data_IF_909439809568
#
_entry.id   IF_909439809568
#
_cell.length_a   1.000
_cell.length_b   1.000
_cell.length_c   1.000
_cell.angle_alpha   90.00
_cell.angle_beta   90.00
_cell.angle_gamma   90.00
#
_symmetry.space_group_name_H-M   'P 1'
#
loop_
_entity.id
_entity.type
_entity.pdbx_description
1 polymer ?
#
# COMPACT_ATOMS: atom_id res chain seq x y z
N UNK A 1 50.01 1.10 -30.46
CA UNK A 1 49.24 1.73 -29.48
C UNK A 1 48.20 0.77 -29.04
N UNK A 2 48.07 0.43 -27.54
CA UNK A 2 47.58 -0.73 -26.68
C UNK A 2 46.60 -1.86 -27.06
N UNK A 3 47.42 -2.95 -27.08
CA UNK A 3 46.97 -4.00 -26.74
C UNK A 3 46.83 -4.20 -25.22
N UNK A 4 45.67 -4.45 -24.43
CA UNK A 4 45.84 -4.62 -22.99
C UNK A 4 44.06 -4.76 -22.45
N UNK A 5 43.39 -5.36 -22.90
CA UNK A 5 42.37 -6.12 -21.79
C UNK A 5 41.65 -7.19 -21.75
N UNK A 6 42.49 -8.30 -22.37
CA UNK A 6 42.19 -9.41 -22.28
C UNK A 6 43.00 -10.36 -21.49
N UNK A 7 42.56 -10.09 -19.91
CA UNK A 7 42.34 -10.77 -18.93
C UNK A 7 41.94 -10.24 -17.75
N UNK A 8 40.87 -10.12 -17.59
CA UNK A 8 40.04 -10.31 -16.05
C UNK A 8 39.45 -11.06 -15.37
N UNK A 9 40.17 -11.95 -14.18
CA UNK A 9 39.33 -13.21 -13.89
C UNK A 9 37.76 -12.28 -13.47
N UNK A 10 36.73 -12.95 -13.87
CA UNK A 10 36.02 -12.73 -13.52
C UNK A 10 35.47 -13.60 -12.00
N UNK A 11 35.06 -12.29 -10.68
CA UNK A 11 35.24 -12.70 -9.41
C UNK A 11 34.47 -12.74 -9.13
N UNK A 12 33.38 -13.81 -10.03
CA UNK A 12 32.00 -14.12 -8.67
C UNK A 12 32.14 -15.28 -8.09
N UNK A 13 32.36 -15.09 -6.95
CA UNK A 13 32.22 -15.85 -6.42
C UNK A 13 30.50 -16.27 -6.04
N UNK A 14 30.29 -18.13 -5.91
CA UNK A 14 28.90 -18.05 -6.49
C UNK A 14 28.64 -17.42 -4.50
N UNK A 15 27.62 -16.87 -4.20
CA UNK A 15 27.00 -16.66 -2.75
C UNK A 15 26.37 -17.32 -2.65
N UNK A 16 26.96 -18.49 -1.76
CA UNK A 16 26.46 -19.83 -1.19
C UNK A 16 25.33 -19.67 -0.71
N UNK A 17 24.52 -20.66 -1.41
CA UNK A 17 23.08 -20.74 -1.31
C UNK A 17 22.44 -21.81 -0.12
N UNK A 18 23.10 -20.69 0.61
CA UNK A 18 22.04 -21.02 2.52
C UNK A 18 20.60 -20.73 1.98
N UNK A 19 19.58 -21.26 2.51
CA UNK A 19 18.60 -21.25 1.63
C UNK A 19 17.19 -20.40 2.87
N UNK A 20 17.66 -19.11 3.50
CA UNK A 20 17.48 -17.87 4.20
C UNK A 20 16.26 -17.21 3.41
N UNK A 21 15.25 -17.99 4.44
CA UNK A 21 13.89 -17.33 3.93
C UNK A 21 14.04 -16.24 3.95
N UNK A 22 14.21 -15.48 3.23
CA UNK A 22 14.21 -14.15 2.94
C UNK A 22 12.76 -13.01 3.46
N UNK A 23 12.64 -13.26 4.86
CA UNK A 23 11.73 -12.73 5.20
C UNK A 23 11.86 -11.37 5.25
N UNK A 24 10.80 -10.57 4.34
CA UNK A 24 10.21 -9.41 4.23
C UNK A 24 10.38 -8.74 5.18
N UNK A 25 11.41 -7.44 5.25
CA UNK A 25 11.35 -6.59 6.62
C UNK A 25 9.61 -6.05 7.11
N UNK A 26 8.63 -6.09 6.24
CA UNK A 26 7.46 -5.78 7.12
C UNK A 26 6.70 -7.10 6.99
N UNK A 27 7.10 -8.36 6.61
CA UNK A 27 6.22 -9.61 6.91
C UNK A 27 5.31 -9.57 8.68
N UNK A 28 4.07 -9.44 8.32
CA UNK A 28 3.50 -9.79 10.13
C UNK A 28 2.74 -8.48 9.86
N UNK A 29 2.83 -7.04 9.17
CA UNK A 29 2.51 -5.97 9.50
C UNK A 29 1.04 -5.49 8.26
N UNK A 30 0.51 -5.63 9.15
CA UNK A 30 -0.83 -4.97 7.95
C UNK A 30 -0.98 -3.56 8.21
N UNK A 31 -0.93 -3.08 6.53
CA UNK A 31 -2.06 -1.39 6.50
C UNK A 31 -3.18 -1.01 5.94
N UNK A 32 -3.81 -0.31 6.58
CA UNK A 32 -5.15 0.28 6.03
C UNK A 32 -4.66 1.04 4.72
N UNK A 33 -5.17 1.53 3.79
CA UNK A 33 -4.68 2.48 2.79
C UNK A 33 -6.24 2.99 1.99
N UNK A 34 -6.40 3.99 3.12
CA UNK A 34 -7.51 5.10 2.60
C UNK A 34 -6.77 6.11 1.57
N UNK A 35 -5.75 5.92 1.20
CA UNK A 35 -4.97 7.02 0.46
C UNK A 35 -5.59 7.32 -0.67
N UNK A 36 -5.65 8.54 -1.52
CA UNK A 36 -6.37 9.22 -2.49
C UNK A 36 -5.28 9.79 -3.44
N UNK A 37 -5.28 9.51 -4.84
CA UNK A 37 -4.24 10.01 -6.07
C UNK A 37 -2.81 9.20 -5.41
N UNK A 38 -2.18 10.04 -5.15
CA UNK A 38 -0.41 9.87 -5.17
C UNK A 38 0.13 9.85 -3.86
N UNK A 39 0.07 10.22 -3.16
CA UNK A 39 0.94 10.54 -1.74
C UNK A 39 1.25 9.65 -0.91
N UNK A 40 -0.56 9.52 -0.44
CA UNK A 40 -0.91 8.21 0.26
C UNK A 40 -1.10 6.91 -0.40
N UNK A 41 -1.19 6.68 -1.67
CA UNK A 41 -1.37 5.41 -2.42
C UNK A 41 0.17 5.12 -2.43
N UNK A 42 1.48 5.69 -2.76
CA UNK A 42 2.37 5.77 -3.38
C UNK A 42 2.90 5.35 -1.72
N UNK A 43 3.08 5.69 -0.47
CA UNK A 43 3.21 5.28 0.72
C UNK A 43 3.12 3.86 1.19
N UNK A 44 1.66 3.79 1.13
CA UNK A 44 1.37 2.32 1.28
C UNK A 44 1.99 1.49 0.35
N UNK A 45 2.54 1.59 -1.24
CA UNK A 45 3.01 0.59 -2.12
C UNK A 45 4.31 0.40 -1.60
N UNK A 46 5.13 1.55 -1.07
CA UNK A 46 6.45 0.93 -0.37
C UNK A 46 6.13 -0.17 0.46
N UNK A 47 4.91 0.03 1.29
CA UNK A 47 5.11 -0.54 2.64
C UNK A 47 4.98 -2.03 1.98
N UNK A 48 4.10 -1.86 0.98
CA UNK A 48 4.08 -3.81 0.26
C UNK A 48 4.62 -4.30 -0.22
N UNK A 49 5.69 -2.81 -1.09
CA UNK A 49 6.88 -3.59 -1.76
C UNK A 49 8.18 -4.39 -0.24
N UNK A 50 8.00 -3.71 0.85
CA UNK A 50 8.91 -4.43 1.62
C UNK A 50 8.09 -5.27 2.80
N UNK A 51 6.75 -5.78 1.69
CA UNK A 51 6.42 -7.55 2.37
C UNK A 51 4.37 -7.08 3.28
N UNK A 52 4.60 -5.61 3.86
CA UNK A 52 3.25 -5.53 4.90
C UNK A 52 2.24 -6.24 3.80
N UNK A 53 1.18 -6.60 4.41
CA UNK A 53 -0.47 -6.77 3.92
C UNK A 53 -0.79 -5.67 3.85
N UNK A 54 -1.24 -5.14 2.77
CA UNK A 54 -1.73 -3.65 2.08
C UNK A 54 -3.17 -4.10 1.60
N UNK A 55 -4.11 -3.33 2.50
CA UNK A 55 -5.50 -3.56 2.01
C UNK A 55 -6.36 -2.32 1.55
N UNK A 56 -6.08 -1.81 0.02
CA UNK A 56 -6.75 -0.45 -0.29
C UNK A 56 -8.34 -0.41 0.15
N UNK A 57 -8.50 0.76 0.82
CA UNK A 57 -10.23 0.70 1.09
C UNK A 57 -11.06 1.84 -0.39
N UNK A 58 -11.72 1.62 -1.11
CA UNK A 58 -12.01 2.34 -1.98
C UNK A 58 -13.53 2.39 -1.79
N UNK A 59 -14.19 2.93 -3.24
CA UNK A 59 -15.88 3.20 -3.54
C UNK A 59 -15.97 1.82 -4.25
N UNK A 60 -17.36 1.28 -4.14
CA UNK A 60 -18.00 0.57 -4.83
C UNK A 60 -17.54 0.80 -6.38
N UNK A 61 -17.01 2.34 -7.06
CA UNK A 61 -17.62 2.38 -8.54
C UNK A 61 -15.64 2.60 -8.30
N UNK A 62 -14.72 2.11 -7.71
CA UNK A 62 -13.33 2.82 -8.15
C UNK A 62 -13.37 4.62 -7.80
N UNK A 63 -12.59 4.84 -7.28
CA UNK A 63 -11.85 6.23 -6.49
C UNK A 63 -11.40 6.57 -7.79
N UNK A 64 -11.44 8.33 -7.96
CA UNK A 64 -10.86 8.96 -9.26
C UNK A 64 -9.91 8.55 -9.66
N UNK A 65 -8.94 8.53 -8.42
CA UNK A 65 -7.76 8.04 -9.10
C UNK A 65 -7.60 7.13 -9.80
N UNK A 66 -8.30 6.18 -9.73
CA UNK A 66 -8.57 4.28 -10.62
C UNK A 66 -8.58 4.67 -11.88
N UNK A 67 -9.11 5.93 -12.56
CA UNK A 67 -9.38 6.16 -14.09
C UNK A 67 -8.66 7.28 -14.70
N UNK A 68 -7.29 7.84 -13.79
CA UNK A 68 -6.30 8.80 -14.66
C UNK A 68 -5.56 8.07 -15.45
N UNK A 69 -5.64 8.67 -16.79
CA UNK A 69 -4.13 8.12 -17.80
C UNK A 69 -4.93 6.67 -18.10
N UNK A 70 -5.81 6.03 -18.57
CA UNK A 70 -5.84 5.12 -18.94
C UNK A 70 -5.40 4.38 -19.69
N UNK A 71 -5.47 3.35 -19.88
CA UNK A 71 -4.29 2.30 -20.51
C UNK A 71 -5.05 1.27 -20.97
N UNK A 72 -6.51 0.83 -20.69
CA UNK A 72 -6.87 -0.31 -21.49
C UNK A 72 -8.07 0.24 -21.90
N UNK A 73 -8.84 -0.47 -22.71
CA UNK A 73 -10.71 -0.43 -23.43
C UNK A 73 -11.49 -0.31 -21.63
N UNK A 74 -11.22 -0.75 -20.49
CA UNK A 74 -11.60 -0.62 -19.54
C UNK A 74 -11.49 0.18 -18.29
N UNK A 75 -10.83 1.22 -19.46
CA UNK A 75 -10.95 3.15 -18.53
C UNK A 75 -9.67 2.40 -17.67
N UNK A 76 -9.23 1.63 -17.16
CA UNK A 76 -8.24 1.33 -15.82
C UNK A 76 -6.63 2.45 -15.88
N UNK A 77 -6.93 2.85 -15.04
CA UNK A 77 -5.87 4.18 -15.48
C UNK A 77 -3.99 4.09 -15.25
N UNK A 78 -3.26 4.10 -15.65
CA UNK A 78 -2.10 4.20 -14.98
C UNK A 78 -1.44 4.30 -13.89
N UNK A 79 -1.95 5.21 -13.06
CA UNK A 79 -1.32 5.65 -11.69
C UNK A 79 -2.23 4.14 -10.50
N UNK A 80 -3.43 3.84 -10.98
CA UNK A 80 -3.75 2.57 -10.14
C UNK A 80 -3.08 1.13 -10.65
N UNK A 81 -2.83 1.17 -11.08
CA UNK A 81 -2.09 0.26 -12.19
C UNK A 81 -0.46 -0.13 -11.44
N UNK A 82 0.30 1.36 -11.10
CA UNK A 82 1.64 1.63 -10.40
C UNK A 82 1.10 1.66 -9.07
N UNK A 83 -0.22 1.93 -8.59
CA UNK A 83 0.01 2.19 -6.88
C UNK A 83 -0.84 1.20 -6.52
N UNK A 84 -1.03 0.35 -7.65
CA UNK A 84 -2.13 -0.63 -6.87
C UNK A 84 -1.41 -2.08 -6.65
N UNK A 85 -0.39 -1.98 -7.70
CA UNK A 85 0.11 -3.55 -7.20
C UNK A 85 0.62 -3.60 -5.59
N UNK A 86 0.96 -4.80 -5.25
CA UNK A 86 1.50 -5.54 -4.06
C UNK A 86 0.01 -5.52 -2.82
N UNK A 87 -1.15 -4.46 -3.09
CA UNK A 87 -1.95 -4.47 -2.63
C UNK A 87 -3.16 -5.50 -2.77
N UNK A 88 -4.18 -5.75 -1.68
CA UNK A 88 -5.61 -6.27 -1.56
C UNK A 88 -6.37 -5.39 -1.74
N UNK A 89 -7.76 -5.04 -2.14
CA UNK A 89 -8.40 -4.05 -2.37
C UNK A 89 -10.23 -4.43 -1.83
N UNK A 90 -11.01 -3.51 -1.15
CA UNK A 90 -12.01 -3.73 -0.75
C UNK A 90 -12.80 -2.60 -0.68
N UNK A 91 -14.08 -2.17 -1.34
CA UNK A 91 -14.87 -1.30 -1.35
C UNK A 91 -15.44 -1.68 -0.30
N UNK A 92 -15.67 0.23 0.65
CA UNK A 92 -16.31 0.38 1.49
C UNK A 92 -16.27 1.88 1.64
N UNK A 93 -17.60 1.94 2.08
CA UNK A 93 -18.28 3.46 2.04
C UNK A 93 -18.13 3.65 3.75
N UNK A 94 -17.10 4.23 4.60
CA UNK A 94 -17.11 4.84 6.14
C UNK A 94 -17.77 5.65 6.08
N UNK A 95 -18.55 6.15 5.26
CA UNK A 95 -20.17 7.52 5.64
C UNK A 95 -21.22 6.61 5.83
N UNK A 96 -21.34 5.59 6.25
CA UNK A 96 -22.47 4.67 6.03
C UNK A 96 -22.07 4.28 7.84
N UNK A 97 -22.85 3.80 8.62
CA UNK A 97 -23.17 3.15 9.92
C UNK A 97 -22.41 2.19 9.71
N UNK A 98 -22.90 1.30 8.76
CA UNK A 98 -22.47 0.13 8.52
C UNK A 98 -21.00 0.30 8.26
N UNK A 99 -20.60 0.92 7.53
CA UNK A 99 -19.70 1.03 6.76
C UNK A 99 -18.23 1.24 7.99
N UNK A 100 -19.05 2.66 9.21
CA UNK A 100 -17.96 2.85 9.94
C UNK A 100 -17.52 1.92 11.13
N UNK A 101 -19.05 0.45 11.14
CA UNK A 101 -18.64 -0.68 11.35
C UNK A 101 -17.82 -1.49 11.38
N UNK A 102 -17.04 -1.44 9.98
CA UNK A 102 -16.72 -2.41 9.28
C UNK A 102 -15.28 -1.75 9.70
N UNK A 103 -14.91 -0.26 8.98
CA UNK A 103 -13.84 0.49 9.79
C UNK A 103 -13.05 -0.16 10.71
N UNK A 104 -14.19 0.44 12.00
CA UNK A 104 -13.68 -0.09 13.44
C UNK A 104 -13.27 -1.54 13.40
N UNK A 105 -13.51 -2.70 12.70
CA UNK A 105 -12.88 -3.83 12.90
C UNK A 105 -12.01 -4.12 12.22
N UNK A 106 -11.79 -2.99 11.44
CA UNK A 106 -10.57 -3.38 10.30
C UNK A 106 -9.06 -2.73 10.92
N UNK A 107 -9.26 -1.51 11.54
CA UNK A 107 -8.11 -0.66 12.39
C UNK A 107 -7.90 -1.76 13.26
N UNK A 108 -8.96 -2.15 13.99
CA UNK A 108 -8.51 -3.00 15.38
C UNK A 108 -7.35 -4.46 14.91
N UNK A 109 -7.41 -4.56 13.73
CA UNK A 109 -6.42 -5.82 13.27
C UNK A 109 -5.25 -4.79 12.60
N UNK A 110 -5.27 -3.64 12.17
CA UNK A 110 -4.21 -3.14 11.41
C UNK A 110 -2.75 -2.86 12.05
N UNK A 111 -1.63 -2.32 11.64
CA UNK A 111 -0.78 -1.91 12.52
C UNK A 111 -0.56 -0.21 12.04
N UNK A 112 -1.28 -0.13 10.79
CA UNK A 112 -0.87 1.60 10.06
C UNK A 112 -1.97 1.43 9.11
N UNK A 113 -2.16 2.96 9.55
CA UNK A 113 -3.40 3.52 8.57
C UNK A 113 -2.49 4.66 8.26
N UNK A 114 -2.84 4.31 6.54
CA UNK A 114 -2.27 5.63 5.82
C UNK A 114 -3.50 6.41 5.00
N UNK A 115 -3.43 7.72 5.26
CA UNK A 115 -5.13 8.41 4.85
C UNK A 115 -3.96 10.20 4.76
N UNK A 116 -4.76 10.57 3.28
CA UNK A 116 -4.23 11.73 2.94
C UNK A 116 -5.62 12.63 2.68
N UNK A 117 -6.43 13.11 3.13
CA UNK A 117 -7.97 13.36 3.23
C UNK A 117 -7.69 14.39 4.32
N UNK A 118 -8.54 16.16 3.65
CA UNK A 118 -8.64 16.93 4.54
C UNK A 118 -8.94 16.41 5.91
N UNK A 119 -8.52 17.22 7.26
CA UNK A 119 -8.86 16.83 8.69
C UNK A 119 -10.08 17.02 8.60
N UNK A 120 -11.20 17.94 8.12
CA UNK A 120 -12.73 17.06 9.09
C UNK A 120 -13.09 15.85 8.17
N UNK A 121 -12.74 15.56 6.99
CA UNK A 121 -13.07 14.40 6.76
C UNK A 121 -12.52 12.77 7.31
N UNK A 122 -11.33 13.22 7.86
CA UNK A 122 -11.04 12.04 8.63
C UNK A 122 -11.50 11.74 10.11
N UNK A 123 -11.90 13.39 10.58
CA UNK A 123 -12.92 13.49 11.90
C UNK A 123 -14.22 12.47 11.45
N UNK A 124 -14.92 12.50 10.27
CA UNK A 124 -16.09 12.43 9.82
C UNK A 124 -16.20 11.13 9.50
N UNK A 125 -15.05 10.88 9.50
CA UNK A 125 -14.74 8.92 8.60
C UNK A 125 -14.41 8.31 10.08
N UNK A 126 -14.10 9.16 11.19
CA UNK A 126 -13.38 8.04 12.37
C UNK A 126 -11.76 7.56 12.54
N UNK A 127 -11.24 8.46 11.24
CA UNK A 127 -9.56 8.11 10.60
C UNK A 127 -8.43 9.59 11.56
N UNK A 128 -9.01 10.00 12.32
CA UNK A 128 -8.59 11.34 13.00
C UNK A 128 -7.69 10.34 14.30
N UNK A 129 -6.67 11.23 14.80
CA UNK A 129 -5.60 10.11 15.36
C UNK A 129 -6.52 10.03 16.87
N UNK A 130 -7.30 10.77 17.60
CA UNK A 130 -7.67 10.81 18.73
C UNK A 130 -8.92 9.10 18.40
N UNK A 131 -9.89 9.40 17.15
CA UNK A 131 -10.55 8.21 16.81
C UNK A 131 -9.86 7.11 16.68
N UNK A 132 -8.73 6.91 16.48
CA UNK A 132 -7.98 5.13 16.33
C UNK A 132 -7.09 5.26 17.43
N UNK A 133 -6.38 6.03 18.25
CA UNK A 133 -5.95 5.31 19.20
C UNK A 133 -7.41 5.21 20.65
N UNK A 134 -8.44 5.28 20.62
CA UNK A 134 -9.30 4.82 21.36
C UNK A 134 -9.63 3.72 20.60
N UNK A 135 -9.77 3.37 19.77
CA UNK A 135 -9.33 2.03 18.53
C UNK A 135 -8.49 1.11 18.58
N UNK A 136 -7.48 1.57 18.91
CA UNK A 136 -6.47 0.66 18.59
C UNK A 136 -4.81 1.54 19.44
N UNK A 137 -4.94 1.28 20.96
CA UNK A 137 -3.61 1.97 21.38
C UNK A 137 -2.32 1.59 21.43
N UNK A 138 -1.63 0.89 20.06
CA UNK A 138 -0.70 0.66 20.35
C UNK A 138 0.21 1.02 18.84
#
# INVERSE_FOLDING_TARGET
MLAGYANMPAVASPCSETGRKMSKVLEGIRVLDFGRYIAGPFCATLLGDMGAEVIRIEKVNGSEDRYLSPINENGDGAMFMQMGRNKKSVTLNPMKPEGREIVKKLVATADVVVANLPPDTLKTMGLDYESLTELSPT
#
